data_IF_468546909414
#
_entry.id   IF_468546909414
#
_cell.length_a   1.000
_cell.length_b   1.000
_cell.length_c   1.000
_cell.angle_alpha   90.00
_cell.angle_beta   90.00
_cell.angle_gamma   90.00
#
_symmetry.space_group_name_H-M   'P 1'
#
loop_
_entity.id
_entity.type
_entity.pdbx_description
1 polymer ?
#
# COMPACT_ATOMS: atom_id res chain seq x y z
N UNK A 1 -61.47 -40.62 61.16
CA UNK A 1 -60.54 -41.38 60.34
C UNK A 1 -60.57 -41.00 59.23
N UNK A 2 -62.17 -40.72 57.96
CA UNK A 2 -61.67 -40.19 56.99
C UNK A 2 -61.23 -38.67 57.23
N UNK A 3 -61.36 -37.79 58.35
CA UNK A 3 -61.18 -36.16 57.85
C UNK A 3 -59.28 -36.60 57.93
N UNK A 4 -58.56 -37.23 58.30
CA UNK A 4 -56.97 -37.12 58.53
C UNK A 4 -56.40 -37.74 56.79
N UNK A 5 -57.32 -38.91 56.29
CA UNK A 5 -56.85 -39.17 55.44
C UNK A 5 -57.49 -38.29 54.29
N UNK A 6 -58.04 -37.09 53.84
CA UNK A 6 -58.57 -35.78 52.82
C UNK A 6 -57.17 -34.99 53.07
N UNK A 7 -56.90 -34.97 54.69
CA UNK A 7 -55.76 -33.69 55.34
C UNK A 7 -54.72 -34.06 54.44
N UNK A 8 -54.37 -35.42 54.36
CA UNK A 8 -52.82 -36.40 54.06
C UNK A 8 -52.56 -35.78 52.43
N UNK A 9 -54.25 -36.87 51.85
CA UNK A 9 -54.12 -36.24 50.06
C UNK A 9 -54.35 -34.28 49.72
N UNK A 10 -54.67 -33.93 50.59
CA UNK A 10 -54.54 -32.75 50.25
C UNK A 10 -53.10 -31.96 50.33
N UNK A 11 -52.39 -32.04 51.55
CA UNK A 11 -50.75 -32.44 51.97
C UNK A 11 -50.33 -32.55 50.44
N UNK A 12 -50.25 -33.93 50.16
CA UNK A 12 -49.15 -34.82 48.61
C UNK A 12 -49.71 -33.94 48.15
N UNK A 13 -50.97 -33.09 47.43
CA UNK A 13 -51.32 -32.70 45.78
C UNK A 13 -50.74 -31.23 46.02
N UNK A 14 -50.41 -30.70 46.89
CA UNK A 14 -49.64 -29.51 47.26
C UNK A 14 -48.17 -29.32 47.20
N UNK A 15 -47.55 -31.05 47.61
CA UNK A 15 -46.39 -30.72 47.51
C UNK A 15 -45.84 -31.04 46.34
N UNK A 16 -46.98 -32.04 45.35
CA UNK A 16 -46.73 -32.10 43.41
C UNK A 16 -46.45 -31.33 42.85
N UNK A 17 -47.52 -30.35 43.17
CA UNK A 17 -47.77 -28.77 42.56
C UNK A 17 -46.47 -28.28 42.77
N UNK A 18 -45.99 -28.20 43.94
CA UNK A 18 -44.74 -27.46 44.26
C UNK A 18 -43.83 -28.02 43.65
N UNK A 19 -43.06 -29.25 43.48
CA UNK A 19 -42.31 -29.65 42.91
C UNK A 19 -42.26 -29.76 41.51
N UNK A 20 -43.44 -29.67 41.10
CA UNK A 20 -43.82 -29.15 39.24
C UNK A 20 -43.55 -27.80 38.76
N UNK A 21 -44.00 -27.14 39.93
CA UNK A 21 -43.69 -25.03 39.89
C UNK A 21 -42.04 -25.19 39.73
N UNK A 22 -41.80 -25.72 40.91
CA UNK A 22 -40.05 -25.29 41.35
C UNK A 22 -39.12 -25.58 40.15
N UNK A 23 -39.64 -27.21 39.58
CA UNK A 23 -38.80 -28.02 38.27
C UNK A 23 -39.26 -26.94 37.08
N UNK A 24 -40.08 -26.31 36.81
CA UNK A 24 -40.78 -25.76 35.63
C UNK A 24 -39.90 -24.51 35.83
N UNK A 25 -39.59 -23.32 37.10
CA UNK A 25 -38.82 -22.36 37.19
C UNK A 25 -37.53 -22.44 36.99
N UNK A 26 -36.95 -23.49 37.34
CA UNK A 26 -35.34 -23.99 37.64
C UNK A 26 -34.97 -23.99 35.66
N UNK A 27 -35.65 -24.98 35.29
CA UNK A 27 -35.92 -25.23 33.69
C UNK A 27 -35.83 -23.86 32.96
N UNK A 28 -36.35 -22.86 33.25
CA UNK A 28 -36.78 -22.02 32.61
C UNK A 28 -35.37 -21.19 32.95
N UNK A 29 -35.03 -20.85 34.27
CA UNK A 29 -33.85 -20.05 34.54
C UNK A 29 -32.35 -20.19 33.71
N UNK A 30 -32.40 -21.81 33.67
CA UNK A 30 -31.43 -22.38 33.05
C UNK A 30 -30.86 -22.08 31.62
N UNK A 31 -32.29 -22.20 30.95
CA UNK A 31 -32.38 -21.40 30.02
C UNK A 31 -31.88 -20.07 29.29
N UNK A 32 -32.41 -19.13 30.02
CA UNK A 32 -32.63 -18.27 30.40
C UNK A 32 -30.72 -17.53 29.83
N UNK A 33 -30.29 -18.47 30.89
CA UNK A 33 -28.94 -18.02 31.07
C UNK A 33 -28.08 -18.88 30.45
N UNK A 34 -28.32 -19.72 29.99
CA UNK A 34 -27.86 -19.97 28.19
C UNK A 34 -27.87 -18.79 26.91
N UNK A 35 -29.41 -18.71 26.76
CA UNK A 35 -29.59 -17.44 25.80
C UNK A 35 -29.06 -16.32 26.38
N UNK A 36 -28.65 -15.85 27.58
CA UNK A 36 -27.71 -14.66 27.95
C UNK A 36 -26.40 -14.71 27.25
N UNK A 37 -25.85 -16.23 27.81
CA UNK A 37 -24.38 -16.67 27.20
C UNK A 37 -24.42 -16.51 25.37
N UNK A 38 -25.54 -17.41 25.13
CA UNK A 38 -25.44 -16.92 23.55
C UNK A 38 -25.89 -15.68 22.71
N UNK A 39 -26.37 -14.74 23.63
CA UNK A 39 -26.29 -13.64 23.42
C UNK A 39 -25.44 -12.66 23.17
N UNK A 40 -24.42 -12.70 24.42
CA UNK A 40 -23.49 -12.31 24.51
C UNK A 40 -22.39 -12.60 23.89
N UNK A 41 -22.33 -13.87 23.42
CA UNK A 41 -20.89 -14.57 22.47
C UNK A 41 -21.65 -13.81 20.94
N UNK A 42 -23.12 -13.80 20.49
CA UNK A 42 -23.77 -13.10 19.35
C UNK A 42 -23.05 -11.51 19.47
N UNK A 43 -23.09 -11.40 20.10
CA UNK A 43 -22.65 -9.22 20.38
C UNK A 43 -21.40 -9.35 20.25
N UNK A 44 -20.21 -9.94 20.60
CA UNK A 44 -18.55 -10.22 20.59
C UNK A 44 -18.28 -10.39 19.10
N UNK A 45 -19.53 -11.52 18.01
CA UNK A 45 -19.08 -11.81 17.05
C UNK A 45 -19.47 -10.26 16.09
N UNK A 46 -20.40 -10.35 16.47
CA UNK A 46 -21.44 -8.82 15.62
C UNK A 46 -20.36 -7.69 15.34
N UNK A 47 -19.65 -7.39 16.65
CA UNK A 47 -18.93 -6.29 16.70
C UNK A 47 -17.33 -6.76 15.93
N UNK A 48 -16.94 -8.03 16.01
CA UNK A 48 -15.98 -8.02 15.24
C UNK A 48 -16.33 -8.16 13.53
N UNK A 49 -17.36 -8.82 13.01
CA UNK A 49 -17.84 -8.19 11.84
C UNK A 49 -18.28 -7.43 11.15
N UNK A 50 -18.58 -6.14 12.40
CA UNK A 50 -18.54 -5.18 11.37
C UNK A 50 -17.54 -4.40 11.78
N UNK A 51 -16.34 -4.57 12.78
CA UNK A 51 -15.12 -4.00 12.13
C UNK A 51 -14.21 -4.55 10.79
N UNK A 52 -14.40 -5.91 10.60
CA UNK A 52 -13.86 -6.15 9.50
C UNK A 52 -14.52 -6.17 8.21
N UNK A 53 -16.17 -5.55 8.05
CA UNK A 53 -16.48 -4.72 7.41
C UNK A 53 -16.44 -3.75 6.75
N UNK A 54 -16.13 -2.64 8.15
CA UNK A 54 -15.69 -0.93 8.06
C UNK A 54 -14.03 -1.17 6.95
N UNK A 55 -13.49 -2.18 7.70
CA UNK A 55 -11.65 -2.04 7.18
C UNK A 55 -12.02 -2.99 5.58
N UNK A 56 -12.85 -3.23 5.11
CA UNK A 56 -13.23 -4.05 3.88
C UNK A 56 -14.05 -2.53 3.24
N UNK A 57 -14.96 -2.02 3.75
CA UNK A 57 -14.98 -0.97 3.03
C UNK A 57 -14.32 0.07 2.41
N UNK A 58 -13.15 0.29 3.54
CA UNK A 58 -12.05 1.39 3.71
C UNK A 58 -11.50 1.09 2.40
N UNK A 59 -10.65 -0.44 2.15
CA UNK A 59 -10.17 -0.62 1.12
C UNK A 59 -11.37 -0.60 -0.42
N UNK A 60 -12.15 -0.78 -0.37
CA UNK A 60 -13.53 -1.03 -1.52
C UNK A 60 -12.96 0.62 -1.81
N UNK A 61 -12.87 1.55 -0.85
CA UNK A 61 -12.98 3.03 -1.41
C UNK A 61 -11.64 3.44 -1.74
N UNK A 62 -10.27 3.24 -1.57
CA UNK A 62 -8.83 3.31 -1.94
C UNK A 62 -8.99 2.14 -3.43
N UNK A 63 -9.13 1.38 -3.53
CA UNK A 63 -9.47 0.51 -5.29
C UNK A 63 -10.13 1.63 -5.97
N UNK A 64 -10.99 2.57 -5.45
CA UNK A 64 -12.05 3.17 -6.16
C UNK A 64 -11.12 4.64 -6.69
N UNK A 65 -10.54 5.09 -5.78
CA UNK A 65 -9.53 5.92 -6.24
C UNK A 65 -8.34 5.89 -7.05
N UNK A 66 -7.82 4.66 -7.06
CA UNK A 66 -6.88 3.58 -7.78
C UNK A 66 -7.42 3.60 -8.85
N UNK A 67 -8.57 2.94 -9.10
CA UNK A 67 -8.77 2.52 -10.63
C UNK A 67 -9.43 3.77 -11.35
N UNK A 68 -10.51 4.85 -10.67
CA UNK A 68 -10.77 6.12 -11.18
C UNK A 68 -9.56 6.59 -11.75
N UNK A 69 -8.17 6.95 -11.64
CA UNK A 69 -7.35 7.13 -12.03
C UNK A 69 -5.72 6.77 -12.79
N UNK A 70 -6.50 5.34 -13.24
CA UNK A 70 -5.65 4.14 -13.90
C UNK A 70 -5.02 4.77 -14.87
N UNK A 71 -5.58 5.25 -15.41
CA UNK A 71 -5.08 6.04 -17.01
C UNK A 71 -4.06 6.74 -16.54
N UNK A 72 -3.96 7.89 -15.84
CA UNK A 72 -3.06 9.13 -15.72
C UNK A 72 -2.21 8.45 -14.66
N UNK A 73 -2.00 6.91 -13.82
CA UNK A 73 -0.76 6.55 -13.22
C UNK A 73 -0.28 5.70 -14.43
N UNK A 74 -0.65 5.27 -15.00
CA UNK A 74 -0.57 4.39 -15.87
C UNK A 74 0.52 5.03 -16.66
N UNK A 75 0.30 6.48 -17.12
CA UNK A 75 1.16 7.39 -17.94
C UNK A 75 2.17 8.09 -17.11
N UNK A 76 2.33 7.70 -15.77
CA UNK A 76 3.67 8.06 -14.78
C UNK A 76 4.58 7.22 -14.57
N UNK A 77 4.29 5.62 -14.77
CA UNK A 77 5.33 4.80 -15.12
C UNK A 77 5.81 4.36 -16.14
N UNK A 78 7.20 3.89 -15.99
CA UNK A 78 7.91 3.91 -17.11
C UNK A 78 9.00 2.77 -17.28
N UNK A 79 9.01 2.00 -18.62
CA UNK A 79 9.99 1.02 -18.92
C UNK A 79 11.00 1.75 -19.23
N UNK A 80 12.74 1.87 -18.45
CA UNK A 80 13.83 1.98 -18.35
C UNK A 80 14.79 1.20 -18.78
N UNK A 81 15.56 1.01 -19.60
CA UNK A 81 16.56 0.31 -20.39
C UNK A 81 17.99 1.03 -20.37
N UNK A 82 18.97 0.88 -20.16
CA UNK A 82 20.53 1.48 -20.55
C UNK A 82 21.36 0.27 -20.75
N UNK A 83 22.49 0.63 -21.33
CA UNK A 83 23.52 -0.75 -21.93
C UNK A 83 24.81 0.05 -21.00
N UNK A 84 25.61 -1.03 -20.43
CA UNK A 84 26.62 -0.81 -20.06
C UNK A 84 27.87 -0.11 -20.44
N UNK A 85 28.72 0.93 -19.87
CA UNK A 85 29.85 1.73 -20.49
C UNK A 85 31.20 0.54 -21.11
N UNK A 86 30.99 -0.53 -20.61
CA UNK A 86 31.87 -1.94 -20.81
C UNK A 86 30.94 -3.11 -21.31
N UNK A 87 31.85 -3.72 -21.81
CA UNK A 87 30.78 -5.31 -22.51
C UNK A 87 30.10 -6.17 -20.74
N UNK A 88 28.60 -6.11 -21.44
CA UNK A 88 27.52 -6.36 -20.52
C UNK A 88 26.39 -6.83 -20.83
N UNK A 89 25.32 -6.64 -20.07
CA UNK A 89 23.84 -7.17 -20.65
C UNK A 89 23.67 -5.75 -20.37
N UNK A 90 22.21 -5.50 -20.82
CA UNK A 90 21.50 -4.54 -21.29
C UNK A 90 20.56 -4.49 -19.97
N UNK A 91 20.81 -3.66 -18.80
CA UNK A 91 19.56 -3.13 -18.11
C UNK A 91 18.44 -2.43 -18.05
N UNK A 92 17.64 -3.95 -17.43
CA UNK A 92 15.90 -3.26 -17.85
C UNK A 92 15.62 -2.75 -16.31
N UNK A 93 14.96 -1.94 -16.08
CA UNK A 93 14.48 -1.14 -14.99
C UNK A 93 13.25 -0.59 -14.90
N UNK A 94 12.02 -0.19 -13.95
CA UNK A 94 11.38 0.80 -13.83
C UNK A 94 11.66 1.99 -13.59
N UNK A 95 11.14 3.03 -13.82
CA UNK A 95 11.21 4.93 -13.31
C UNK A 95 9.61 5.24 -13.23
N UNK A 96 9.46 6.57 -13.10
CA UNK A 96 8.54 6.99 -12.77
C UNK A 96 8.76 8.80 -13.17
N UNK A 97 7.53 8.90 -13.51
CA UNK A 97 7.79 10.83 -13.80
C UNK A 97 6.62 11.62 -12.25
N UNK A 98 7.57 12.11 -12.01
CA UNK A 98 7.09 13.50 -10.41
C UNK A 98 7.26 14.44 -11.00
N UNK A 99 6.05 15.51 -10.14
CA UNK A 99 5.59 17.30 -10.59
C UNK A 99 6.32 18.00 -8.96
N UNK A 100 7.35 18.54 -9.23
CA UNK A 100 7.97 19.03 -8.24
C UNK A 100 8.26 20.58 -8.39
N UNK A 101 7.65 21.55 -7.44
CA UNK A 101 8.54 22.74 -8.44
C UNK A 101 8.14 23.17 -9.29
N UNK A 102 6.98 23.10 -9.80
CA UNK A 102 6.66 23.72 -11.17
C UNK A 102 7.64 22.62 -12.74
N UNK A 103 7.96 21.88 -12.46
CA UNK A 103 8.96 20.93 -12.85
C UNK A 103 8.77 19.58 -12.77
N UNK A 104 8.34 18.89 -14.00
CA UNK A 104 8.52 17.34 -14.31
C UNK A 104 9.98 16.89 -14.18
N UNK A 105 10.01 15.75 -13.45
CA UNK A 105 11.24 14.39 -13.30
C UNK A 105 11.15 13.62 -13.52
N UNK A 106 11.91 12.55 -14.37
CA UNK A 106 11.73 11.39 -14.73
C UNK A 106 12.88 10.97 -13.20
N UNK A 107 12.32 9.87 -12.59
CA UNK A 107 12.77 9.16 -11.20
C UNK A 107 13.08 7.85 -11.62
N UNK A 108 14.43 7.00 -10.82
CA UNK A 108 14.29 5.56 -10.79
C UNK A 108 15.29 5.07 -9.74
N UNK A 109 15.82 3.80 -9.64
CA UNK A 109 16.88 3.99 -8.66
C UNK A 109 18.37 3.89 -9.29
N UNK A 110 19.05 4.75 -8.22
CA UNK A 110 20.38 5.30 -8.67
C UNK A 110 21.19 3.62 -9.22
N UNK A 111 20.93 2.50 -8.64
CA UNK A 111 21.92 1.34 -9.14
C UNK A 111 21.45 1.12 -10.40
N UNK A 112 20.12 1.62 -10.87
CA UNK A 112 20.00 1.14 -12.33
C UNK A 112 20.82 2.12 -12.89
N UNK A 113 21.87 2.97 -12.48
CA UNK A 113 22.80 3.76 -12.95
C UNK A 113 24.28 3.30 -13.19
N UNK A 114 24.40 2.67 -11.88
CA UNK A 114 25.47 2.39 -11.44
C UNK A 114 25.50 1.28 -10.81
N UNK A 115 26.43 0.16 -10.84
CA UNK A 115 26.14 -1.01 -9.75
C UNK A 115 27.67 -1.96 -9.71
N UNK A 116 28.19 -2.25 -8.54
CA UNK A 116 28.75 -2.99 -8.34
C UNK A 116 30.24 -1.79 -9.32
N UNK A 117 30.55 -0.90 -9.46
CA UNK A 117 31.47 0.05 -9.93
C UNK A 117 31.04 -0.47 -11.81
N UNK A 118 30.30 -0.66 -12.23
CA UNK A 118 29.68 -0.88 -13.61
C UNK A 118 28.48 0.89 -13.91
N UNK A 119 29.03 1.41 -14.73
CA UNK A 119 28.19 2.39 -14.90
C UNK A 119 27.56 2.28 -16.37
N UNK A 120 26.60 2.70 -16.32
CA UNK A 120 25.21 2.70 -17.63
C UNK A 120 24.89 4.01 -18.11
N UNK A 121 24.79 3.76 -19.53
CA UNK A 121 25.05 4.47 -20.66
C UNK A 121 23.36 4.32 -21.61
N UNK A 122 23.36 5.23 -22.36
CA UNK A 122 22.46 5.21 -23.57
C UNK A 122 20.76 4.95 -22.96
N UNK A 123 20.38 5.41 -22.15
CA UNK A 123 19.10 5.57 -20.86
C UNK A 123 17.85 5.96 -22.31
N UNK A 124 17.17 4.87 -22.05
CA UNK A 124 16.01 5.05 -22.93
C UNK A 124 14.78 4.65 -22.17
N UNK A 125 13.56 5.39 -22.35
CA UNK A 125 12.27 4.73 -21.37
C UNK A 125 11.03 5.13 -21.89
N UNK A 126 10.03 4.54 -21.82
CA UNK A 126 8.93 4.18 -21.91
C UNK A 126 7.45 4.32 -21.74
N UNK A 127 6.45 4.93 -21.87
CA UNK A 127 5.65 4.72 -20.53
C UNK A 127 4.74 3.46 -20.32
N UNK A 128 3.85 2.93 -19.82
CA UNK A 128 3.35 1.67 -19.68
C UNK A 128 2.25 1.96 -21.21
N UNK A 129 1.68 3.30 -21.38
CA UNK A 129 1.07 3.54 -22.61
C UNK A 129 1.38 3.65 -23.92
N UNK A 130 2.70 3.66 -23.73
CA UNK A 130 3.41 3.97 -25.22
C UNK A 130 4.34 2.94 -25.57
N UNK A 131 4.61 3.18 -26.93
CA UNK A 131 5.23 2.31 -28.28
C UNK A 131 6.49 3.33 -27.85
N UNK A 132 6.74 4.38 -27.71
CA UNK A 132 7.81 5.06 -28.34
C UNK A 132 8.70 5.03 -27.05
N UNK A 133 9.87 5.47 -27.84
CA UNK A 133 11.09 5.77 -26.51
C UNK A 133 11.43 7.27 -26.55
N UNK A 134 11.64 7.73 -25.41
CA UNK A 134 12.36 8.96 -25.08
C UNK A 134 13.40 8.78 -24.43
N UNK A 135 14.54 9.97 -24.50
CA UNK A 135 15.87 9.88 -24.17
C UNK A 135 16.10 10.74 -23.81
N UNK A 136 15.82 11.08 -22.04
CA UNK A 136 15.72 12.08 -20.93
C UNK A 136 17.61 12.41 -20.85
N UNK A 137 17.90 13.30 -20.56
CA UNK A 137 19.13 13.98 -20.02
C UNK A 137 19.15 13.25 -18.36
N UNK A 138 20.20 13.03 -18.29
CA UNK A 138 20.90 12.63 -16.31
C UNK A 138 21.38 13.79 -15.82
N UNK A 139 20.12 13.80 -15.07
CA UNK A 139 20.98 15.55 -13.93
C UNK A 139 21.60 15.26 -12.93
N UNK A 140 21.45 13.93 -12.34
CA UNK A 140 22.14 13.66 -10.90
C UNK A 140 21.57 11.89 -10.48
N UNK A 141 22.76 11.30 -9.89
CA UNK A 141 22.42 10.25 -9.16
C UNK A 141 23.06 10.00 -8.15
N UNK A 142 22.19 9.24 -6.95
CA UNK A 142 23.50 8.61 -5.80
C UNK A 142 23.09 7.41 -5.94
N UNK A 143 23.86 6.32 -5.67
CA UNK A 143 23.64 5.08 -6.40
C UNK A 143 24.04 4.41 -4.67
N UNK A 144 23.97 4.83 -3.21
CA UNK A 144 23.83 4.69 -2.17
C UNK A 144 22.90 3.42 -1.53
N UNK A 145 22.98 2.06 -2.05
CA UNK A 145 22.33 1.11 -2.09
C UNK A 145 22.03 0.73 -0.18
N UNK A 146 23.19 0.90 0.83
CA UNK A 146 23.02 0.45 2.22
C UNK A 146 22.48 1.39 2.77
N UNK A 147 22.59 3.20 2.55
CA UNK A 147 21.95 4.60 3.50
C UNK A 147 20.24 4.45 2.93
N UNK A 148 20.18 3.14 1.96
CA UNK A 148 18.51 3.86 1.19
C UNK A 148 18.51 5.62 0.38
N UNK A 149 19.97 5.36 -0.23
CA UNK A 149 19.93 6.87 -0.67
C UNK A 149 20.18 6.69 -2.11
N UNK A 150 19.42 6.01 -2.97
CA UNK A 150 19.63 4.96 -4.01
C UNK A 150 18.69 5.77 -5.32
N UNK A 151 18.68 6.63 -6.08
CA UNK A 151 18.11 7.54 -7.30
C UNK A 151 18.58 7.81 -8.28
N UNK A 152 18.13 7.94 -8.93
CA UNK A 152 18.40 8.58 -10.26
C UNK A 152 17.17 10.05 -10.86
N UNK A 153 17.86 10.89 -11.24
CA UNK A 153 17.38 12.35 -12.06
C UNK A 153 17.64 12.64 -13.22
N UNK A 154 16.58 12.58 -13.94
CA UNK A 154 16.37 12.73 -15.24
C UNK A 154 15.35 13.94 -15.52
N UNK A 155 15.84 14.75 -16.79
CA UNK A 155 14.55 15.84 -17.18
C UNK A 155 14.52 15.59 -18.84
N UNK A 156 13.55 15.90 -19.57
CA UNK A 156 12.97 15.72 -20.42
C UNK A 156 11.49 16.74 -20.86
N UNK A 157 12.02 17.83 -21.71
CA UNK A 157 11.22 18.96 -22.05
C UNK A 157 9.57 18.66 -22.01
N UNK A 158 9.42 17.22 -22.70
CA UNK A 158 8.10 16.94 -23.28
C UNK A 158 7.20 16.22 -22.33
N UNK A 159 7.98 15.38 -20.93
CA UNK A 159 7.21 15.64 -19.67
C UNK A 159 5.71 16.55 -19.54
N UNK A 160 4.87 16.07 -19.11
CA UNK A 160 3.76 16.81 -19.23
C UNK A 160 2.83 16.19 -17.65
N UNK A 161 2.87 15.23 -17.34
CA UNK A 161 2.21 14.20 -15.98
C UNK A 161 3.66 13.72 -15.00
N UNK A 162 2.95 13.64 -13.99
CA UNK A 162 3.72 13.09 -13.02
C UNK A 162 3.33 13.17 -11.60
N UNK A 163 3.44 12.27 -10.95
CA UNK A 163 3.11 11.74 -9.15
C UNK A 163 3.36 13.11 -8.07
N UNK A 164 2.38 13.24 -7.91
CA UNK A 164 2.32 14.21 -6.50
C UNK A 164 3.02 13.91 -5.48
N UNK A 165 3.79 14.76 -4.25
CA UNK A 165 4.16 14.37 -3.62
C UNK A 165 3.26 15.03 -2.47
N UNK A 166 3.16 14.30 -1.23
CA UNK A 166 2.56 15.19 -0.03
C UNK A 166 3.67 14.49 1.71
N UNK A 167 4.04 16.33 1.59
CA UNK A 167 4.69 16.13 3.19
C UNK A 167 4.77 15.74 4.63
N UNK A 168 3.56 15.32 4.45
CA UNK A 168 2.72 14.89 5.76
C UNK A 168 2.13 13.17 5.25
N UNK A 169 2.22 12.61 4.03
CA UNK A 169 1.80 11.59 4.10
C UNK A 169 2.92 10.66 3.83
N UNK A 170 3.40 10.08 4.29
CA UNK A 170 5.07 10.03 4.44
C UNK A 170 4.60 7.98 4.56
N UNK A 171 3.44 7.25 4.73
CA UNK A 171 3.48 6.23 4.72
C UNK A 171 3.63 4.97 3.85
N UNK A 172 4.17 3.78 3.58
CA UNK A 172 4.02 3.15 2.04
C UNK A 172 2.77 2.39 2.05
N UNK A 173 2.29 2.33 1.09
CA UNK A 173 0.72 1.89 0.75
C UNK A 173 0.88 0.74 -0.10
N UNK A 174 1.47 1.22 -1.40
CA UNK A 174 1.13 0.42 -2.69
C UNK A 174 2.35 0.77 -3.57
N UNK A 175 2.87 0.39 -4.39
CA UNK A 175 3.60 -0.03 -5.67
C UNK A 175 3.09 0.32 -6.96
N UNK A 176 3.32 0.93 -8.07
CA UNK A 176 3.42 0.89 -9.09
C UNK A 176 4.32 0.44 -9.99
N UNK A 177 3.60 -0.76 -10.54
CA UNK A 177 4.88 -1.86 -11.90
C UNK A 177 4.65 -1.62 -13.14
N UNK A 178 5.86 -1.60 -13.65
CA UNK A 178 5.96 -1.65 -15.12
C UNK A 178 5.16 -2.75 -16.23
N UNK A 179 4.40 -2.50 -16.92
CA UNK A 179 3.65 -3.59 -17.51
C UNK A 179 4.41 -4.59 -18.74
N UNK A 180 5.60 -4.32 -19.03
CA UNK A 180 6.41 -4.74 -20.07
C UNK A 180 6.72 -5.93 -19.47
N UNK A 181 6.99 -5.80 -18.25
CA UNK A 181 8.03 -7.17 -17.72
C UNK A 181 6.96 -8.16 -17.02
N UNK A 182 5.58 -8.75 -17.55
CA UNK A 182 4.58 -8.85 -16.34
C UNK A 182 4.29 -8.69 -14.94
N UNK A 183 4.88 -7.55 -14.42
CA UNK A 183 4.58 -7.11 -13.52
C UNK A 183 3.29 -6.46 -12.96
N UNK A 184 2.78 -6.91 -12.23
CA UNK A 184 1.51 -6.32 -11.68
C UNK A 184 1.48 -4.58 -11.33
N UNK A 185 0.68 -3.90 -12.01
CA UNK A 185 0.50 -2.84 -12.11
C UNK A 185 0.76 -1.86 -10.77
N UNK A 186 -0.32 -3.00 -10.08
CA UNK A 186 -0.58 -2.36 -8.71
C UNK A 186 -0.26 -3.45 -7.59
N UNK A 187 -0.08 -3.09 -6.48
CA UNK A 187 0.15 -4.02 -5.37
C UNK A 187 0.35 -3.58 -4.11
N UNK A 188 0.35 -4.08 -2.99
CA UNK A 188 0.61 -3.59 -1.54
C UNK A 188 2.43 -3.50 -1.79
N UNK A 189 2.83 -2.76 -1.24
CA UNK A 189 4.52 -2.32 -1.01
C UNK A 189 5.17 -3.56 -0.81
N UNK A 190 4.52 -4.56 0.85
CA UNK A 190 5.09 -5.16 0.85
C UNK A 190 5.51 -6.19 0.06
N UNK A 191 4.56 -6.53 -1.04
CA UNK A 191 4.76 -7.43 -2.69
C UNK A 191 5.66 -7.13 -3.17
N UNK A 192 6.14 -6.35 -2.71
CA UNK A 192 7.40 -5.87 -4.14
C UNK A 192 8.40 -7.26 -4.48
N UNK A 193 8.84 -7.09 -5.64
CA UNK A 193 9.68 -8.21 -6.11
C UNK A 193 11.02 -7.59 -7.14
N UNK A 194 11.76 -8.90 -7.04
CA UNK A 194 12.63 -8.39 -7.69
C UNK A 194 12.97 -7.76 -9.58
N UNK A 195 13.25 -6.80 -9.64
CA UNK A 195 13.10 -6.49 -10.78
C UNK A 195 12.14 -5.32 -11.24
N UNK A 196 11.65 -4.98 -9.65
CA UNK A 196 10.84 -3.70 -9.54
C UNK A 196 11.58 -1.63 -9.24
N UNK A 197 12.85 -2.53 -9.20
CA UNK A 197 13.54 -1.25 -8.74
C UNK A 197 13.29 -0.13 -9.82
N UNK A 198 13.30 1.29 -9.24
CA UNK A 198 12.77 2.31 -9.85
C UNK A 198 11.32 2.47 -9.59
N UNK A 199 10.28 1.57 -9.14
CA UNK A 199 8.81 1.92 -9.23
C UNK A 199 8.84 3.04 -7.83
N UNK A 200 7.87 3.33 -8.49
CA UNK A 200 7.47 4.40 -6.91
C UNK A 200 5.99 4.08 -6.21
N UNK A 201 6.49 4.40 -4.88
CA UNK A 201 5.63 3.74 -4.11
C UNK A 201 4.94 5.35 -3.59
N UNK A 202 3.60 4.71 -3.80
CA UNK A 202 2.61 5.71 -2.79
C UNK A 202 2.00 5.10 -1.87
N UNK A 203 1.72 6.55 -1.00
CA UNK A 203 0.63 6.30 0.52
C UNK A 203 -1.03 5.87 -0.01
N UNK A 204 -1.70 5.59 1.04
CA UNK A 204 -3.22 5.10 0.72
C UNK A 204 -3.66 6.45 -0.04
N UNK A 205 -3.33 7.57 0.49
CA UNK A 205 -3.98 8.94 -0.23
C UNK A 205 -3.26 9.27 -1.67
N UNK A 206 -2.88 7.95 -2.40
CA UNK A 206 -2.33 7.71 -3.40
C UNK A 206 -0.97 8.76 -3.94
N UNK A 207 -0.60 9.35 -2.88
CA UNK A 207 0.78 10.26 -2.56
C UNK A 207 2.03 9.51 -3.02
N UNK A 208 3.03 10.04 -3.83
CA UNK A 208 4.08 10.07 -3.83
C UNK A 208 5.26 9.94 -2.75
N UNK A 209 5.29 8.21 -1.85
CA UNK A 209 6.41 8.60 -0.66
C UNK A 209 7.85 7.57 -1.07
N UNK A 210 7.67 7.29 -2.03
CA UNK A 210 9.34 7.06 -2.51
C UNK A 210 9.50 5.75 -3.82
N UNK A 211 10.89 5.47 -3.40
CA UNK A 211 10.97 4.91 -4.96
C UNK A 211 11.75 3.30 -4.19
N UNK A 212 11.15 2.61 -4.74
CA UNK A 212 11.53 0.39 -4.70
C UNK A 212 13.30 0.95 -5.26
N UNK A 213 14.01 0.32 -4.83
CA UNK A 213 15.43 -0.16 -4.43
C UNK A 213 15.67 -1.90 -4.23
N UNK A 214 14.63 -2.14 -3.06
CA UNK A 214 15.42 -3.52 -2.39
C UNK A 214 14.23 -4.47 -3.10
N UNK A 215 14.20 -5.61 -2.63
CA UNK A 215 13.26 -6.50 -2.48
C UNK A 215 12.73 -6.92 -1.25
N UNK A 216 12.97 -5.93 -0.34
CA UNK A 216 12.75 -6.03 1.16
C UNK A 216 11.67 -4.97 1.65
N UNK A 217 11.25 -4.51 2.45
CA UNK A 217 10.35 -3.32 2.96
C UNK A 217 11.14 -2.04 3.01
N UNK A 218 12.01 -2.26 2.32
CA UNK A 218 13.21 -0.82 2.09
C UNK A 218 13.20 -0.11 1.18
N UNK A 219 12.79 1.13 1.35
CA UNK A 219 12.82 2.11 -0.09
C UNK A 219 13.85 3.14 0.50
N UNK A 220 13.88 4.40 -0.96
CA UNK A 220 14.57 5.89 -0.95
C UNK A 220 13.28 6.42 -0.40
N UNK A 221 12.88 7.41 0.40
CA UNK A 221 11.91 8.02 0.68
C UNK A 221 12.38 9.18 -0.64
N UNK A 222 10.84 9.85 -0.98
CA UNK A 222 10.96 10.72 -2.28
C UNK A 222 11.68 12.29 -0.92
N UNK A 223 11.44 12.31 -0.16
CA UNK A 223 12.26 13.53 0.19
C UNK A 223 13.81 13.50 0.10
N UNK A 224 14.50 12.62 0.35
CA UNK A 224 15.80 12.70 -0.48
C UNK A 224 16.00 13.26 -1.71
N UNK A 225 14.78 12.51 -2.72
CA UNK A 225 15.73 13.11 -4.00
C UNK A 225 14.88 14.65 -4.43
N UNK A 226 13.80 15.17 -3.49
CA UNK A 226 13.13 15.99 -3.53
C UNK A 226 14.79 17.39 -2.91
N UNK A 227 15.22 16.57 -1.58
CA UNK A 227 16.48 17.48 -1.64
C UNK A 227 17.70 18.34 -2.14
N UNK A 228 17.61 16.38 -3.24
CA UNK A 228 18.97 16.53 -4.60
C UNK A 228 18.30 17.54 -5.08
N UNK A 229 17.00 17.52 -5.80
CA UNK A 229 16.64 18.69 -6.44
C UNK A 229 16.68 19.94 -6.47
N UNK A 230 16.47 20.32 -5.20
CA UNK A 230 16.65 21.60 -4.67
C UNK A 230 18.09 22.37 -4.63
N UNK A 231 19.05 21.06 -4.45
CA UNK A 231 20.53 21.64 -4.70
C UNK A 231 20.93 21.80 -5.99
N UNK A 232 20.57 21.23 -6.76
CA UNK A 232 20.57 21.38 -8.28
C UNK A 232 19.90 22.73 -8.92
N UNK A 233 19.04 23.35 -8.11
CA UNK A 233 18.20 24.14 -8.40
C UNK A 233 18.97 25.79 -7.75
N UNK A 234 19.70 25.38 -6.69
CA UNK A 234 20.63 26.24 -5.92
C UNK A 234 21.77 26.93 -6.65
N UNK A 235 22.73 25.53 -7.16
CA UNK A 235 23.79 25.76 -8.39
C UNK A 235 23.44 26.50 -9.60
N UNK A 236 22.41 26.41 -10.12
CA UNK A 236 22.07 27.03 -11.58
C UNK A 236 21.70 28.76 -11.38
N UNK A 237 21.35 29.10 -9.92
CA UNK A 237 21.08 30.15 -9.90
C UNK A 237 22.41 31.23 -9.86
N UNK A 238 23.77 31.17 -9.85
CA UNK A 238 24.54 31.77 -10.02
C UNK A 238 24.87 34.04 -10.05
N UNK A 239 24.17 33.65 -10.76
CA UNK A 239 24.17 34.79 -11.99
C UNK A 239 23.44 36.14 -12.36
N UNK A 240 22.10 36.02 -11.31
CA UNK A 240 20.79 37.04 -11.06
C UNK A 240 21.27 37.86 -10.32
N UNK A 241 22.38 39.21 -10.12
CA UNK A 241 22.45 40.13 -10.21
C UNK A 241 22.98 41.76 -10.77
#
# INVERSE_FOLDING_TARGET
>A
MKILISVKTQIIFVLILLIIALSTTAGCLARSNIAEEEIKDLKIEIARLEKETEKQGEKLSDYDILTGNLNKLLTTVYYGSATPETEGREKNFTAFSMFYKDNFYLITAGHCIEYGGIKYTDFKFKSNTSSQWIYPELLYYEADYMNNRDFGIFTYPYLRTGLIIDDEDTEPGYVLGNMERKLNFFKEFKQAKEGESGSPILSLGCKLVGIVIKNNTDYTPISVVTLAIDKLSIDQEPDRK
#
